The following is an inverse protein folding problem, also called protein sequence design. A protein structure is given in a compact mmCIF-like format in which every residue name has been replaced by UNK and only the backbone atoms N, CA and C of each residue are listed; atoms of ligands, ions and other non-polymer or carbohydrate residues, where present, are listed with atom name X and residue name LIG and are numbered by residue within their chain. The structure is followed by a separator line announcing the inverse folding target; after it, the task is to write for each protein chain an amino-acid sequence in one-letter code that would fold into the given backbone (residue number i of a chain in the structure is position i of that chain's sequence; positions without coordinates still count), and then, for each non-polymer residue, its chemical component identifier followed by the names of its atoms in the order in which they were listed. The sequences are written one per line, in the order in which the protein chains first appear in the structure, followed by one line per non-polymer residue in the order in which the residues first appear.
data_IF_762704099303
#
_entry.id   IF_762704099303
#
_cell.length_a   1.000
_cell.length_b   1.000
_cell.length_c   1.000
_cell.angle_alpha   90.00
_cell.angle_beta   90.00
_cell.angle_gamma   90.00
#
_symmetry.space_group_name_H-M   'P 1'
#
loop_
_entity.id
_entity.type
_entity.pdbx_description
1 polymer ?
#
# COMPACT_ATOMS: atom_id res chain seq x y z
N UNK A 1 14.80 68.31 14.48
CA UNK A 1 16.19 67.22 14.69
C UNK A 1 15.49 66.32 15.94
N UNK A 2 15.17 65.00 15.36
CA UNK A 2 15.15 64.04 16.30
C UNK A 2 14.38 62.35 15.65
N UNK A 3 15.18 61.91 15.07
CA UNK A 3 15.36 60.32 14.74
C UNK A 3 13.43 59.18 14.91
N UNK A 4 13.34 58.72 13.77
CA UNK A 4 13.34 57.51 13.66
C UNK A 4 12.66 56.76 14.61
N UNK A 5 11.96 55.49 14.48
CA UNK A 5 11.72 54.30 14.96
C UNK A 5 10.63 53.66 14.38
N UNK A 6 10.58 52.96 13.00
CA UNK A 6 9.92 51.80 12.46
C UNK A 6 9.42 50.69 13.17
N UNK A 7 7.69 50.59 13.42
CA UNK A 7 7.58 49.84 13.98
C UNK A 7 6.66 48.84 13.64
N UNK A 8 7.63 47.99 13.36
CA UNK A 8 6.68 46.47 12.74
C UNK A 8 5.55 45.67 13.73
N UNK A 9 4.14 45.48 14.21
CA UNK A 9 3.60 44.49 14.89
C UNK A 9 2.58 43.79 13.79
N UNK A 10 3.49 43.04 12.94
CA UNK A 10 3.07 42.19 12.58
C UNK A 10 2.08 41.06 13.57
N UNK A 11 1.54 40.87 13.80
CA UNK A 11 0.90 40.08 14.99
C UNK A 11 0.41 39.19 14.07
N UNK A 12 1.68 38.19 13.52
CA UNK A 12 1.43 36.88 13.77
C UNK A 12 0.93 36.03 14.69
N UNK A 13 -0.59 35.90 14.77
CA UNK A 13 -0.72 34.86 15.57
C UNK A 13 -0.99 33.09 14.73
N UNK A 14 0.45 32.74 14.72
CA UNK A 14 0.63 31.47 14.57
C UNK A 14 0.29 30.33 15.25
N UNK A 15 -1.07 30.49 14.75
CA UNK A 15 -1.80 28.97 15.83
C UNK A 15 -0.99 27.78 15.56
N UNK A 16 -0.12 27.17 16.60
CA UNK A 16 0.71 26.12 16.71
C UNK A 16 -0.52 24.93 16.72
N UNK A 17 -0.24 24.50 15.20
CA UNK A 17 -1.43 23.25 15.36
C UNK A 17 -0.40 22.33 15.39
N UNK A 18 -0.85 21.68 16.84
CA UNK A 18 -0.81 20.50 17.27
C UNK A 18 -0.45 19.52 16.00
N UNK A 19 0.69 18.81 15.24
CA UNK A 19 0.78 18.13 14.25
C UNK A 19 1.07 16.91 15.40
N UNK A 20 0.19 16.10 15.55
CA UNK A 20 0.06 14.96 16.23
C UNK A 20 0.72 13.91 15.70
N UNK A 21 2.09 13.62 15.56
CA UNK A 21 2.72 13.02 15.49
C UNK A 21 1.86 11.42 16.03
N UNK A 22 1.93 10.33 15.15
CA UNK A 22 1.42 9.11 15.46
C UNK A 22 2.82 8.49 16.29
N UNK A 23 2.28 7.71 16.89
CA UNK A 23 3.76 6.68 17.66
C UNK A 23 4.66 5.99 16.75
N UNK A 24 5.76 6.12 16.53
CA UNK A 24 6.81 5.03 15.95
C UNK A 24 6.36 3.38 15.29
N UNK A 25 5.45 2.84 16.69
CA UNK A 25 5.42 1.87 16.49
C UNK A 25 4.32 1.20 15.52
N UNK A 26 3.00 2.56 16.14
CA UNK A 26 2.11 2.93 14.83
C UNK A 26 2.18 3.12 13.99
N UNK A 27 3.16 3.73 13.27
CA UNK A 27 3.65 3.77 11.75
C UNK A 27 4.33 2.56 11.13
N UNK A 28 4.86 1.95 12.02
CA UNK A 28 5.32 0.32 11.91
C UNK A 28 4.19 -0.76 11.19
N UNK A 29 3.45 -0.70 12.07
CA UNK A 29 2.34 -1.54 11.93
C UNK A 29 1.42 -1.32 10.55
N UNK A 30 1.18 0.22 10.53
CA UNK A 30 0.70 0.65 9.55
C UNK A 30 1.25 0.46 7.95
N UNK A 31 2.58 0.82 8.08
CA UNK A 31 3.47 0.63 6.68
C UNK A 31 3.33 -1.20 6.98
N UNK A 32 3.58 -2.17 7.62
CA UNK A 32 3.48 -3.54 7.25
C UNK A 32 2.03 -4.14 6.41
N UNK A 33 1.03 -3.47 7.42
CA UNK A 33 -0.34 -3.28 6.73
C UNK A 33 -0.30 -3.17 5.54
N UNK A 34 0.28 -2.03 4.97
CA UNK A 34 0.06 -1.77 3.62
C UNK A 34 0.79 -2.26 2.79
N UNK A 35 2.03 -2.81 3.22
CA UNK A 35 2.82 -3.41 2.46
C UNK A 35 1.77 -5.24 1.69
N UNK A 36 1.86 -5.77 3.09
CA UNK A 36 0.73 -7.08 2.80
C UNK A 36 -0.37 -6.86 1.73
N UNK A 37 -1.28 -5.90 1.86
CA UNK A 37 -2.41 -5.24 1.17
C UNK A 37 -1.86 -5.52 -0.03
N UNK A 38 -0.79 -4.45 -0.14
CA UNK A 38 0.14 -4.07 -1.73
C UNK A 38 0.38 -5.45 -2.21
N UNK A 39 0.91 -6.21 -1.30
CA UNK A 39 1.22 -7.27 -2.05
C UNK A 39 0.25 -8.70 -2.55
N UNK A 40 -0.81 -8.34 -1.32
CA UNK A 40 -1.57 -9.36 -2.08
C UNK A 40 -2.77 -9.23 -3.16
N UNK A 41 -2.86 -6.97 -2.81
CA UNK A 41 -3.57 -7.10 -4.64
C UNK A 41 -2.52 -7.22 -5.59
N UNK A 42 -1.40 -7.70 -6.08
CA UNK A 42 -0.25 -7.89 -6.82
C UNK A 42 -0.69 -9.17 -7.25
N UNK A 43 -0.32 -10.52 -6.43
CA UNK A 43 -0.27 -11.38 -6.02
C UNK A 43 -1.84 -12.46 -6.93
N UNK A 44 -2.65 -11.57 -6.11
CA UNK A 44 -3.98 -12.11 -7.24
C UNK A 44 -4.64 -11.61 -8.42
N UNK A 45 -3.82 -10.22 -8.75
CA UNK A 45 -4.29 -9.88 -10.36
C UNK A 45 -3.15 -10.64 -10.90
N UNK A 46 -2.02 -11.62 -10.10
CA UNK A 46 -1.40 -13.09 -11.08
C UNK A 46 -2.55 -13.82 -11.39
N UNK A 47 -3.53 -14.21 -9.94
CA UNK A 47 -4.12 -15.33 -9.72
C UNK A 47 -5.32 -15.03 -11.10
N UNK A 48 -5.88 -13.75 -11.29
CA UNK A 48 -7.17 -13.39 -11.78
C UNK A 48 -6.62 -13.47 -13.84
N UNK A 49 -5.52 -13.16 -13.62
CA UNK A 49 -4.54 -13.38 -14.86
C UNK A 49 -4.61 -14.58 -15.61
N UNK A 50 -3.78 -15.38 -14.80
CA UNK A 50 -3.57 -17.04 -15.32
C UNK A 50 -4.21 -17.83 -14.69
N UNK A 51 -5.29 -17.80 -13.85
CA UNK A 51 -6.14 -19.10 -13.83
C UNK A 51 -7.75 -18.47 -13.80
N UNK A 52 -7.82 -17.33 -14.82
CA UNK A 52 -9.20 -16.56 -15.18
C UNK A 52 -10.34 -16.96 -13.92
N UNK A 53 -9.73 -16.03 -12.94
CA UNK A 53 -10.21 -16.29 -11.56
C UNK A 53 -11.08 -14.75 -11.82
N UNK A 54 -12.34 -14.55 -11.66
CA UNK A 54 -12.89 -13.52 -11.95
C UNK A 54 -13.68 -12.81 -10.90
N UNK A 55 -13.42 -13.17 -9.56
CA UNK A 55 -13.95 -12.71 -7.96
C UNK A 55 -13.71 -11.38 -7.81
N UNK A 56 -12.20 -10.84 -8.54
CA UNK A 56 -12.07 -9.04 -8.28
C UNK A 56 -11.30 -8.50 -6.87
N UNK A 57 -10.62 -9.40 -6.45
CA UNK A 57 -10.04 -9.41 -5.37
C UNK A 57 -9.00 -9.26 -5.52
N UNK A 58 -8.27 -8.40 -6.64
CA UNK A 58 -7.45 -7.55 -6.72
C UNK A 58 -7.46 -6.04 -6.56
N UNK A 59 -9.17 -5.59 -7.03
CA UNK A 59 -9.36 -4.63 -7.28
C UNK A 59 -10.02 -3.91 -6.02
N UNK A 60 -10.70 -4.99 -5.16
CA UNK A 60 -11.15 -5.15 -3.84
C UNK A 60 -9.98 -5.19 -2.88
N UNK A 61 -8.77 -5.13 -2.58
CA UNK A 61 -7.50 -5.27 -1.84
C UNK A 61 -6.91 -4.24 -2.61
N UNK A 62 -6.74 -3.23 -3.36
CA UNK A 62 -6.66 -1.76 -4.14
C UNK A 62 -6.94 -1.05 -3.32
N UNK A 63 -8.55 -1.34 -3.54
CA UNK A 63 -9.49 -0.02 -2.55
C UNK A 63 -8.76 -0.04 -1.47
N UNK A 64 -8.74 -1.44 -0.77
CA UNK A 64 -8.35 -1.12 0.80
C UNK A 64 -7.04 -0.17 0.82
N UNK A 65 -6.19 -0.82 0.19
CA UNK A 65 -4.65 0.16 0.15
C UNK A 65 -4.57 1.55 -0.08
N UNK A 66 -5.59 2.10 -0.87
CA UNK A 66 -6.10 3.24 -1.25
C UNK A 66 -6.97 3.63 -0.24
N UNK A 67 -8.05 3.66 0.70
CA UNK A 67 -8.54 3.66 1.64
C UNK A 67 -7.83 4.05 2.89
N UNK A 68 -6.94 3.24 3.52
CA UNK A 68 -5.95 3.29 4.37
C UNK A 68 -5.10 4.72 4.53
N UNK A 69 -4.93 5.12 2.94
CA UNK A 69 -3.73 6.22 2.55
C UNK A 69 -2.64 5.54 2.73
N UNK A 70 -2.09 4.49 2.36
CA UNK A 70 -1.07 3.37 2.06
C UNK A 70 -0.17 4.30 1.28
N UNK A 71 -0.86 5.19 0.24
CA UNK A 71 0.02 5.86 -0.99
C UNK A 71 0.74 7.05 0.11
N UNK A 72 0.67 7.70 1.20
CA UNK A 72 1.54 8.47 1.65
C UNK A 72 2.48 8.13 2.44
N UNK A 73 2.23 7.03 3.05
CA UNK A 73 3.18 6.16 3.68
C UNK A 73 4.56 5.14 3.22
N UNK A 74 3.85 4.34 2.12
CA UNK A 74 4.42 3.75 1.24
C UNK A 74 5.46 4.32 0.38
N UNK A 75 7.04 4.22 0.58
CA UNK A 75 7.85 4.91 -0.74
C UNK A 75 7.40 3.93 -1.84
N UNK A 76 7.11 4.95 -2.91
CA UNK A 76 7.30 4.33 -4.51
C UNK A 76 8.63 3.45 -4.68
N UNK A 77 9.77 3.65 -4.35
CA UNK A 77 10.81 2.25 -4.64
C UNK A 77 10.44 1.11 -3.60
N UNK A 78 9.64 1.44 -2.66
CA UNK A 78 9.07 0.11 -1.97
C UNK A 78 8.16 -0.64 -2.79
N UNK A 79 7.07 0.20 -3.37
CA UNK A 79 5.66 -0.44 -4.10
C UNK A 79 6.69 -1.21 -5.60
N UNK A 80 7.81 -0.57 -5.91
CA UNK A 80 7.93 -1.24 -7.45
C UNK A 80 9.16 -2.43 -6.79
N UNK A 81 9.76 -2.80 -6.09
CA UNK A 81 10.49 -3.70 -5.06
C UNK A 81 9.44 -4.46 -4.65
N UNK A 82 8.45 -4.63 -4.62
CA UNK A 82 7.54 -5.56 -3.87
C UNK A 82 6.64 -5.95 -4.77
N UNK A 83 6.34 -4.68 -6.13
CA UNK A 83 6.18 -5.39 -7.23
C UNK A 83 6.70 -6.29 -8.07
N UNK A 84 8.19 -6.02 -8.23
CA UNK A 84 8.87 -6.96 -8.55
C UNK A 84 8.97 -8.55 -8.24
N UNK A 85 9.12 -8.82 -6.91
CA UNK A 85 9.16 -9.75 -6.27
C UNK A 85 8.40 -10.58 -5.89
N UNK A 86 6.69 -10.00 -5.57
CA UNK A 86 5.53 -11.10 -6.19
C UNK A 86 5.53 -11.52 -6.81
N UNK A 87 6.20 -10.76 -8.56
CA UNK A 87 5.36 -10.94 -9.83
C UNK A 87 6.41 -12.10 -10.26
N UNK A 88 7.98 -12.37 -9.62
CA UNK A 88 8.93 -12.51 -9.94
C UNK A 88 8.85 -14.50 -8.73
N UNK A 89 8.45 -14.07 -7.60
CA UNK A 89 7.93 -15.62 -6.68
C UNK A 89 6.66 -16.07 -7.72
N UNK A 90 5.64 -15.48 -7.96
CA UNK A 90 4.67 -15.94 -8.87
C UNK A 90 4.26 -16.37 -10.11
N UNK A 91 5.67 -16.12 -10.82
CA UNK A 91 6.23 -16.98 -12.63
C UNK A 91 6.91 -18.01 -11.73
N UNK A 92 7.99 -17.86 -10.61
CA UNK A 92 8.79 -19.15 -10.26
C UNK A 92 7.70 -20.15 -10.30
N UNK A 93 6.91 -19.97 -9.33
CA UNK A 93 6.10 -20.82 -8.90
C UNK A 93 5.10 -21.64 -9.57
N UNK A 94 5.08 -20.42 -11.05
CA UNK A 94 4.05 -20.61 -11.66
C UNK A 94 4.83 -21.66 -12.58
N UNK A 95 6.18 -21.68 -13.18
CA UNK A 95 7.35 -22.57 -14.10
C UNK A 95 7.18 -23.90 -13.42
N UNK A 96 7.14 -24.12 -12.04
CA UNK A 96 7.93 -24.73 -10.81
C UNK A 96 6.45 -26.22 -11.35
N UNK A 97 5.48 -25.76 -11.07
CA UNK A 97 3.80 -25.90 -11.02
C UNK A 97 3.39 -26.87 -12.01
N UNK A 98 3.20 -26.08 -13.12
CA UNK A 98 2.60 -25.33 -13.49
C UNK A 98 1.32 -24.91 -13.69
N UNK A 99 0.40 -24.34 -14.57
CA UNK A 99 -0.80 -23.69 -14.50
C UNK A 99 -1.53 -24.48 -13.26
N UNK A 100 -2.52 -25.66 -14.00
CA UNK A 100 -3.38 -26.56 -13.10
C UNK A 100 -2.84 -26.64 -11.43
N UNK A 101 -1.80 -26.98 -11.17
CA UNK A 101 -1.80 -27.58 -9.88
C UNK A 101 -1.51 -25.76 -9.49
N UNK A 102 -0.94 -24.89 -9.92
CA UNK A 102 -0.72 -23.16 -9.43
C UNK A 102 -1.73 -22.77 -9.06
N UNK A 103 -3.00 -23.27 -10.00
CA UNK A 103 -4.53 -22.36 -9.89
C UNK A 103 -5.11 -23.61 -8.43
N UNK A 104 -4.96 -24.69 -9.08
CA UNK A 104 -5.84 -25.36 -7.59
C UNK A 104 -5.49 -24.84 -6.76
N UNK A 105 -3.79 -24.71 -5.97
CA UNK A 105 -3.43 -24.78 -4.95
C UNK A 105 -3.76 -23.58 -4.57
N UNK A 106 -4.31 -22.18 -5.50
CA UNK A 106 -4.88 -20.71 -4.99
C UNK A 106 -5.55 -20.44 -4.99
N UNK A 107 -7.06 -21.39 -5.18
CA UNK A 107 -8.42 -21.70 -5.34
C UNK A 107 -8.98 -21.57 -4.34
N UNK A 108 -8.53 -22.10 -3.21
CA UNK A 108 -9.08 -21.46 -1.34
C UNK A 108 -8.95 -20.28 -1.30
N UNK A 109 -7.48 -20.36 -1.41
CA UNK A 109 -7.04 -18.53 -0.43
C UNK A 109 -7.99 -17.37 -1.38
N UNK A 110 -7.59 -17.24 -3.00
CA UNK A 110 -8.50 -16.28 -3.60
C UNK A 110 -9.95 -16.60 -3.67
N UNK A 111 -11.29 -17.74 -3.39
CA UNK A 111 -12.29 -17.59 -3.15
C UNK A 111 -12.50 -16.96 -1.69
N UNK A 112 -11.78 -17.79 -0.21
CA UNK A 112 -12.27 -16.60 0.91
C UNK A 112 -11.82 -15.48 1.09
N UNK A 113 -11.14 -14.65 -0.12
CA UNK A 113 -11.04 -13.28 -0.01
C UNK A 113 -12.03 -12.50 -0.86
N UNK A 114 -13.33 -13.62 -1.41
CA UNK A 114 -14.62 -12.87 -2.73
C UNK A 114 -15.59 -12.20 -1.84
N UNK A 115 -15.68 -13.06 -0.67
CA UNK A 115 -16.61 -12.41 0.21
C UNK A 115 -16.79 -11.16 1.12
#
# INVERSE_FOLDING_TARGET
MKKIIIGLCFALSFQLTNASTMPIEEQEEKLGFCKEVLGAAIFNSVLETVCDFDGGVKDKLKNIYDSADCREIVPQETVENLSRDVLQDSRDRYKVFGEKKFCEDNLRGYSDLMD
#
